data_IF_790717255850
#
_entry.id   IF_790717255850
#
_cell.length_a   1.000
_cell.length_b   1.000
_cell.length_c   1.000
_cell.angle_alpha   90.00
_cell.angle_beta   90.00
_cell.angle_gamma   90.00
#
_symmetry.space_group_name_H-M   'P 1'
#
loop_
_entity.id
_entity.type
_entity.pdbx_description
1 polymer ?
#
# COMPACT_ATOMS: atom_id res chain seq x y z
N UNK A 1 25.53 -34.00 -15.15
CA UNK A 1 25.58 -32.54 -16.59
C UNK A 1 24.49 -31.68 -15.70
N UNK A 2 25.11 -30.73 -15.83
CA UNK A 2 24.79 -29.77 -15.17
C UNK A 2 23.88 -28.66 -15.49
N UNK A 3 22.66 -28.95 -15.83
CA UNK A 3 21.37 -28.10 -16.35
C UNK A 3 21.08 -26.52 -16.30
N UNK A 4 22.24 -26.07 -16.56
CA UNK A 4 22.26 -24.82 -16.55
C UNK A 4 20.77 -24.15 -16.71
N UNK A 5 19.44 -23.70 -15.36
CA UNK A 5 18.57 -23.20 -15.20
C UNK A 5 18.36 -22.34 -15.89
N UNK A 6 18.60 -21.61 -17.26
CA UNK A 6 18.22 -20.06 -17.51
C UNK A 6 17.90 -19.59 -16.50
N UNK A 7 18.49 -18.31 -15.51
CA UNK A 7 18.05 -17.60 -14.55
C UNK A 7 16.92 -16.33 -15.43
N UNK A 8 15.92 -16.62 -14.69
CA UNK A 8 14.71 -15.94 -15.43
C UNK A 8 15.22 -14.32 -14.92
N UNK A 9 15.36 -14.00 -16.18
CA UNK A 9 15.66 -11.97 -16.07
C UNK A 9 14.11 -11.30 -15.80
N UNK A 10 14.03 -10.73 -14.87
CA UNK A 10 12.52 -10.33 -14.94
C UNK A 10 12.37 -9.16 -15.41
N UNK A 11 13.93 -8.62 -15.79
CA UNK A 11 14.01 -7.10 -15.40
C UNK A 11 13.51 -6.54 -17.25
N UNK A 12 13.62 -7.77 -18.22
CA UNK A 12 13.01 -8.09 -19.55
C UNK A 12 12.05 -7.59 -20.07
N UNK A 13 10.81 -7.65 -18.63
CA UNK A 13 9.57 -7.50 -18.99
C UNK A 13 8.59 -5.83 -19.26
N UNK A 14 9.02 -5.15 -20.02
CA UNK A 14 9.04 -3.61 -20.33
C UNK A 14 7.73 -3.30 -19.64
N UNK A 15 6.53 -4.57 -20.02
CA UNK A 15 5.55 -4.51 -19.56
C UNK A 15 5.20 -3.76 -18.29
N UNK A 16 6.28 -4.65 -17.10
CA UNK A 16 6.21 -4.28 -15.92
C UNK A 16 6.29 -2.83 -15.08
N UNK A 17 7.02 -2.35 -16.19
CA UNK A 17 7.29 -0.51 -15.72
C UNK A 17 6.38 0.48 -16.41
N UNK A 18 5.48 -0.18 -17.09
CA UNK A 18 5.00 0.97 -18.12
C UNK A 18 3.09 0.92 -17.29
N UNK A 19 2.55 1.93 -18.04
CA UNK A 19 1.06 1.66 -17.94
C UNK A 19 0.17 0.97 -18.66
N UNK A 20 -0.53 0.09 -18.50
CA UNK A 20 -0.55 -0.88 -19.78
C UNK A 20 -2.33 -0.94 -19.58
N UNK A 21 -3.10 -0.85 -18.56
CA UNK A 21 -4.31 -0.59 -18.36
C UNK A 21 -4.94 -0.08 -19.34
N UNK A 22 -5.05 1.17 -19.83
CA UNK A 22 -5.37 1.98 -20.96
C UNK A 22 -4.80 2.90 -21.59
N UNK A 23 -5.80 3.90 -21.69
CA UNK A 23 -5.11 5.31 -22.63
C UNK A 23 -5.68 6.43 -21.92
N UNK A 24 -4.84 7.34 -22.12
CA UNK A 24 -5.62 8.74 -21.35
C UNK A 24 -5.99 9.65 -22.59
N UNK A 25 -7.47 9.87 -22.16
CA UNK A 25 -7.86 11.23 -23.19
C UNK A 25 -6.96 12.49 -23.13
N UNK A 26 -6.36 13.13 -22.41
CA UNK A 26 -5.86 14.45 -22.00
C UNK A 26 -4.45 13.97 -21.89
N UNK A 27 -3.50 14.71 -22.18
CA UNK A 27 -1.92 14.51 -21.89
C UNK A 27 -1.61 13.04 -21.57
N UNK A 28 -1.64 12.17 -22.64
CA UNK A 28 -1.28 11.12 -22.82
C UNK A 28 0.32 10.57 -22.15
N UNK A 29 1.06 11.41 -22.98
CA UNK A 29 2.22 11.10 -22.43
C UNK A 29 2.77 11.57 -21.45
N UNK A 30 2.07 12.55 -21.21
CA UNK A 30 2.66 12.61 -19.64
C UNK A 30 2.11 12.49 -18.36
N UNK A 31 0.97 11.67 -18.52
CA UNK A 31 0.15 10.57 -17.73
C UNK A 31 0.87 9.38 -17.43
N UNK A 32 0.97 8.75 -18.66
CA UNK A 32 1.66 7.57 -18.97
C UNK A 32 3.34 7.86 -18.39
N UNK A 33 4.12 9.10 -17.79
CA UNK A 33 5.35 9.09 -17.34
C UNK A 33 5.45 9.13 -16.29
N UNK A 34 4.15 10.15 -15.73
CA UNK A 34 3.76 10.15 -13.82
C UNK A 34 3.98 8.02 -13.74
N UNK A 35 3.03 7.39 -14.53
CA UNK A 35 3.23 6.17 -13.94
C UNK A 35 3.91 5.17 -14.69
N UNK A 36 4.83 5.61 -15.16
CA UNK A 36 6.12 4.50 -15.67
C UNK A 36 6.79 4.91 -14.32
N UNK A 37 7.62 3.38 -13.64
CA UNK A 37 8.71 3.42 -12.95
C UNK A 37 9.48 2.52 -13.09
N UNK A 38 10.91 2.89 -12.89
CA UNK A 38 11.71 1.78 -13.64
C UNK A 38 12.79 1.23 -12.46
N UNK A 39 13.10 0.10 -11.56
CA UNK A 39 13.13 -0.34 -10.52
C UNK A 39 14.05 -1.70 -10.83
N UNK A 40 14.13 -2.48 -10.00
CA UNK A 40 15.26 -3.86 -10.04
C UNK A 40 13.86 -4.95 -9.65
N UNK A 41 13.37 -5.12 -10.82
CA UNK A 41 12.72 -6.74 -10.68
C UNK A 41 12.87 -7.64 -10.24
N UNK A 42 13.86 -8.18 -10.47
CA UNK A 42 14.95 -9.74 -9.82
C UNK A 42 15.33 -9.10 -8.04
N UNK A 43 15.49 -8.23 -8.18
CA UNK A 43 15.86 -7.51 -6.59
C UNK A 43 14.41 -7.80 -5.47
N UNK A 44 13.54 -7.43 -6.22
CA UNK A 44 11.74 -7.11 -5.88
C UNK A 44 11.64 -8.46 -5.47
N UNK A 45 11.68 -9.44 -6.49
CA UNK A 45 11.14 -10.79 -6.55
C UNK A 45 12.45 -11.51 -5.01
N UNK A 46 13.49 -11.10 -5.38
CA UNK A 46 14.61 -11.72 -4.42
C UNK A 46 13.95 -11.21 -2.90
N UNK A 47 13.87 -10.07 -2.30
CA UNK A 47 13.35 -9.68 -0.89
C UNK A 47 11.91 -10.39 -0.88
N UNK A 48 10.87 -10.25 -1.88
CA UNK A 48 9.94 -10.98 -2.04
C UNK A 48 9.76 -13.04 -1.19
N UNK A 49 10.78 -13.21 -1.93
CA UNK A 49 11.16 -14.67 -1.54
C UNK A 49 11.52 -14.74 -0.49
N UNK A 50 12.76 -14.47 0.26
CA UNK A 50 13.26 -14.16 1.65
C UNK A 50 12.30 -13.93 2.82
N UNK A 51 10.84 -12.86 2.15
CA UNK A 51 10.59 -12.33 3.29
C UNK A 51 9.69 -13.23 4.18
N UNK A 52 9.23 -14.42 3.06
CA UNK A 52 8.10 -15.31 3.55
C UNK A 52 9.45 -16.50 3.67
N UNK A 53 10.20 -16.68 3.92
CA UNK A 53 11.42 -17.71 3.83
C UNK A 53 11.23 -18.60 2.99
N UNK A 54 11.07 -18.36 1.62
CA UNK A 54 11.29 -19.24 0.57
C UNK A 54 12.51 -19.37 -0.60
N UNK A 55 13.27 -19.99 -1.13
CA UNK A 55 14.48 -19.95 -1.71
C UNK A 55 14.66 -19.05 -3.17
N UNK A 56 13.47 -18.97 -3.99
CA UNK A 56 12.94 -17.68 -5.24
C UNK A 56 11.62 -18.01 -5.21
N UNK A 57 11.50 -16.32 -6.04
CA UNK A 57 10.22 -16.79 -6.87
C UNK A 57 10.35 -17.25 -8.50
N UNK A 58 9.53 -17.74 -8.35
CA UNK A 58 8.88 -19.14 -10.00
C UNK A 58 8.28 -18.12 -10.88
N UNK A 59 7.09 -17.37 -10.18
CA UNK A 59 6.51 -16.45 -11.64
C UNK A 59 6.02 -15.34 -10.42
N UNK A 60 5.92 -13.96 -11.74
CA UNK A 60 5.70 -13.13 -11.46
C UNK A 60 4.39 -12.69 -12.66
N UNK A 61 3.16 -11.85 -12.38
CA UNK A 61 2.33 -11.38 -12.66
C UNK A 61 1.55 -10.02 -12.37
N UNK A 62 1.61 -9.10 -13.34
CA UNK A 62 1.25 -7.96 -13.26
C UNK A 62 -0.40 -7.71 -13.09
N UNK A 63 -0.34 -7.09 -12.15
CA UNK A 63 -2.15 -6.77 -12.34
C UNK A 63 -2.57 -5.32 -12.69
N UNK A 64 -4.26 -5.21 -13.12
CA UNK A 64 -4.19 -4.13 -14.02
C UNK A 64 -3.79 -2.95 -12.89
N UNK A 65 -2.81 -1.99 -13.65
CA UNK A 65 -2.50 -1.24 -13.24
C UNK A 65 -3.36 0.15 -12.65
N UNK A 66 -2.97 0.45 -11.02
CA UNK A 66 -3.33 1.60 -10.64
C UNK A 66 -3.19 3.06 -11.19
N UNK A 67 -4.09 3.98 -11.11
CA UNK A 67 -3.91 4.88 -11.32
C UNK A 67 -2.21 5.87 -10.68
N UNK A 68 -2.22 4.69 -9.48
CA UNK A 68 -1.11 5.49 -8.56
C UNK A 68 0.09 4.24 -8.02
N UNK A 69 -0.28 3.56 -8.30
CA UNK A 69 0.49 2.35 -8.07
C UNK A 69 0.66 0.87 -9.11
N UNK A 70 1.74 0.17 -9.03
CA UNK A 70 1.54 -1.31 -9.36
C UNK A 70 1.78 -2.50 -8.54
N UNK A 71 0.31 -3.56 -8.93
CA UNK A 71 0.76 -4.51 -8.09
C UNK A 71 1.02 -5.27 -8.54
N UNK A 72 2.02 -6.40 -7.98
CA UNK A 72 2.11 -7.97 -8.66
C UNK A 72 1.62 -9.10 -7.79
N UNK A 73 1.62 -10.10 -8.22
CA UNK A 73 1.15 -11.33 -8.16
C UNK A 73 2.53 -11.90 -7.95
N UNK A 74 3.13 -12.67 -6.72
CA UNK A 74 4.44 -13.34 -7.20
C UNK A 74 4.26 -14.83 -6.20
N UNK A 75 4.54 -15.70 -7.11
CA UNK A 75 4.64 -16.95 -6.85
C UNK A 75 6.16 -17.03 -6.30
N UNK A 76 5.80 -18.06 -5.36
CA UNK A 76 6.99 -18.62 -4.53
C UNK A 76 7.27 -20.04 -5.38
N UNK A 77 8.36 -20.50 -4.56
CA UNK A 77 8.74 -22.19 -5.09
C UNK A 77 8.39 -23.36 -4.08
N UNK A 78 7.96 -22.73 -2.83
CA UNK A 78 7.05 -23.36 -1.98
C UNK A 78 5.59 -23.45 -2.12
N UNK A 79 5.25 -22.99 -3.39
CA UNK A 79 4.12 -22.32 -3.38
C UNK A 79 3.19 -21.62 -2.70
N UNK A 80 3.80 -20.47 -1.92
CA UNK A 80 3.11 -19.80 -1.30
C UNK A 80 2.96 -18.41 -2.21
N UNK A 81 2.36 -17.54 -2.38
CA UNK A 81 1.74 -16.29 -2.79
C UNK A 81 1.41 -15.17 -2.88
N UNK A 82 2.42 -13.94 -3.04
CA UNK A 82 2.65 -12.69 -2.27
C UNK A 82 2.11 -11.28 -3.04
N UNK A 83 1.77 -10.50 -2.52
CA UNK A 83 1.47 -9.00 -3.19
C UNK A 83 2.93 -8.01 -3.13
N UNK A 84 3.20 -7.95 -4.15
CA UNK A 84 4.65 -6.37 -4.22
C UNK A 84 4.03 -5.40 -5.26
N UNK A 85 3.20 -4.38 -4.27
CA UNK A 85 2.87 -3.16 -3.89
C UNK A 85 4.32 -2.07 -4.44
N UNK A 86 4.19 -1.32 -5.82
CA UNK A 86 5.25 -0.14 -6.08
C UNK A 86 4.52 1.19 -6.10
N UNK A 87 4.53 1.65 -5.47
CA UNK A 87 4.20 3.19 -5.63
C UNK A 87 4.48 4.16 -7.63
N UNK A 88 4.01 4.61 -7.67
CA UNK A 88 4.04 5.55 -9.32
C UNK A 88 4.92 6.82 -8.63
N UNK A 89 5.37 7.44 -9.29
CA UNK A 89 5.90 8.84 -9.48
C UNK A 89 4.79 9.70 -8.89
N UNK A 90 3.78 9.52 -9.16
CA UNK A 90 2.51 10.64 -9.19
C UNK A 90 1.52 9.76 -7.53
N UNK A 91 2.29 9.26 -6.46
CA UNK A 91 1.67 8.39 -5.51
C UNK A 91 1.23 9.23 -4.74
N UNK A 92 1.97 10.43 -4.38
CA UNK A 92 2.30 11.14 -3.04
C UNK A 92 3.79 11.88 -2.90
N UNK A 93 3.97 12.06 -1.68
CA UNK A 93 5.26 12.44 -1.27
C UNK A 93 5.74 11.23 -0.99
N UNK A 94 7.23 10.97 -1.69
CA UNK A 94 8.14 9.71 -1.75
C UNK A 94 8.30 9.64 0.27
N UNK A 95 8.30 8.58 0.36
CA UNK A 95 8.58 8.15 1.90
C UNK A 95 7.43 7.82 2.61
N UNK A 96 6.72 8.99 2.29
CA UNK A 96 5.78 9.39 3.43
C UNK A 96 4.45 8.63 3.33
N UNK A 97 3.90 7.90 1.67
CA UNK A 97 3.27 7.61 1.28
C UNK A 97 3.08 5.96 1.50
N UNK A 98 4.33 5.89 1.38
CA UNK A 98 4.48 4.03 1.51
C UNK A 98 4.33 3.91 2.94
N UNK A 99 5.33 4.70 4.01
CA UNK A 99 5.32 4.42 5.35
C UNK A 99 4.15 4.73 6.27
N UNK A 100 3.04 5.37 5.87
CA UNK A 100 1.69 5.78 6.23
C UNK A 100 0.54 4.47 6.03
N UNK A 101 1.04 3.94 4.36
CA UNK A 101 0.51 2.85 4.12
C UNK A 101 0.58 1.35 4.91
N UNK A 102 1.72 1.16 5.69
CA UNK A 102 2.36 0.06 5.68
C UNK A 102 1.74 0.57 7.26
N UNK A 103 1.95 1.44 8.00
CA UNK A 103 1.34 2.40 9.32
C UNK A 103 -0.01 1.91 9.92
N UNK A 104 -0.73 2.06 8.57
CA UNK A 104 -2.30 1.90 8.81
C UNK A 104 -2.40 0.41 8.54
N UNK A 105 -2.21 -0.11 7.68
CA UNK A 105 -2.79 -1.66 7.56
C UNK A 105 -2.27 -2.13 9.07
N UNK A 106 -1.00 -1.86 9.54
CA UNK A 106 -0.83 -2.94 10.87
C UNK A 106 -1.74 -2.42 11.91
N UNK A 107 -1.97 -0.84 11.89
CA UNK A 107 -2.80 -0.03 13.23
C UNK A 107 -4.37 -0.91 12.89
N UNK A 108 -4.73 -1.32 11.47
CA UNK A 108 -5.86 -1.58 11.20
C UNK A 108 -5.96 -3.02 11.92
N UNK A 109 -5.41 -3.81 11.67
CA UNK A 109 -4.83 -5.33 12.05
C UNK A 109 -5.27 -5.46 13.48
N UNK A 110 -4.22 -4.56 14.26
CA UNK A 110 -3.27 -4.58 15.56
C UNK A 110 -4.37 -4.26 16.63
N UNK A 111 -4.72 -3.14 16.03
CA UNK A 111 -6.09 -2.39 16.93
C UNK A 111 -7.34 -2.10 16.69
N UNK A 112 -7.78 -2.02 15.45
CA UNK A 112 -9.20 -2.40 14.72
C UNK A 112 -9.81 -3.94 14.68
N UNK A 113 -8.85 -4.62 14.72
CA UNK A 113 -9.41 -6.00 14.61
C UNK A 113 -9.59 -6.02 13.10
N UNK A 114 -9.08 -5.49 11.77
CA UNK A 114 -9.73 -5.08 11.11
C UNK A 114 -9.25 -6.01 9.51
N UNK A 115 -9.62 -7.10 8.89
CA UNK A 115 -8.92 -8.29 7.99
C UNK A 115 -7.81 -7.30 7.09
N UNK A 116 -6.98 -6.23 7.16
CA UNK A 116 -5.78 -6.19 6.64
C UNK A 116 -4.85 -6.83 6.17
N UNK A 117 -3.99 -7.01 5.01
CA UNK A 117 -2.60 -7.47 4.83
C UNK A 117 -2.26 -7.68 5.49
N UNK A 118 -1.46 -8.70 5.96
CA UNK A 118 0.07 -8.97 6.61
C UNK A 118 1.09 -8.18 5.88
N UNK A 119 2.08 -7.12 6.37
CA UNK A 119 2.90 -6.75 5.60
C UNK A 119 4.00 -7.86 5.80
N UNK A 120 5.23 -8.34 4.95
CA UNK A 120 6.37 -8.91 5.12
C UNK A 120 7.44 -8.31 5.13
N UNK A 121 7.40 -7.30 3.78
CA UNK A 121 8.60 -6.72 4.05
C UNK A 121 8.42 -5.22 3.21
N UNK A 122 8.87 -4.27 3.94
CA UNK A 122 8.78 -2.37 3.19
C UNK A 122 10.16 -2.24 3.00
N UNK A 123 9.87 -1.01 2.34
CA UNK A 123 11.28 -0.21 1.72
C UNK A 123 10.37 1.41 1.37
N UNK A 124 10.16 2.12 2.30
CA UNK A 124 10.17 3.39 1.82
C UNK A 124 11.04 4.42 1.18
N UNK A 125 12.32 4.01 1.35
CA UNK A 125 13.32 4.86 1.22
C UNK A 125 14.19 4.08 -0.45
N UNK A 126 13.60 4.60 -1.70
CA UNK A 126 14.18 4.25 -3.09
C UNK A 126 15.47 4.48 -2.76
N UNK A 127 16.31 5.39 -2.42
CA UNK A 127 17.65 5.35 -2.79
C UNK A 127 18.59 4.21 -1.87
N UNK A 128 18.38 3.91 -1.16
CA UNK A 128 18.99 2.77 -0.12
C UNK A 128 18.97 1.76 0.05
N UNK A 129 17.98 1.17 -0.86
CA UNK A 129 17.80 -0.14 -1.45
C UNK A 129 18.16 -0.45 -2.51
N UNK A 130 18.60 -1.91 -3.34
CA UNK A 130 18.72 -2.34 -4.47
C UNK A 130 17.73 -2.05 -4.91
N UNK A 131 16.66 -2.36 -4.89
CA UNK A 131 15.20 -2.54 -5.60
C UNK A 131 14.99 -1.05 -6.54
N UNK A 132 15.29 0.16 -6.00
CA UNK A 132 15.80 1.71 -6.73
C UNK A 132 14.38 1.69 -6.32
N UNK A 133 13.42 1.24 -5.89
CA UNK A 133 11.95 2.12 -5.29
C UNK A 133 11.41 1.96 -3.98
N UNK A 134 10.21 2.27 -4.02
CA UNK A 134 9.57 2.40 -2.51
C UNK A 134 8.90 0.99 -3.19
N UNK A 135 8.65 0.13 -2.28
CA UNK A 135 7.72 -0.97 -2.14
C UNK A 135 7.13 -1.22 -1.17
N UNK A 136 5.68 -1.94 -0.73
CA UNK A 136 5.48 -3.06 0.06
C UNK A 136 5.05 -4.62 -0.54
N UNK A 137 5.72 -6.01 -0.02
CA UNK A 137 5.69 -7.06 0.53
C UNK A 137 4.78 -7.43 1.37
N UNK A 138 3.49 -8.06 0.19
CA UNK A 138 2.04 -8.01 1.45
C UNK A 138 1.46 -9.45 1.31
N UNK A 139 0.68 -9.82 2.17
CA UNK A 139 -0.56 -10.81 2.09
C UNK A 139 -0.91 -10.47 0.89
N UNK A 140 -1.06 -11.88 0.15
CA UNK A 140 -2.62 -12.14 -0.63
C UNK A 140 -3.91 -12.44 0.13
N UNK A 141 -4.49 -11.29 0.02
CA UNK A 141 -6.01 -11.85 0.88
C UNK A 141 -6.92 -12.70 -0.51
N UNK A 142 -7.02 -14.07 -0.06
CA UNK A 142 -8.25 -15.08 -0.60
C UNK A 142 -9.87 -14.05 -1.04
N UNK A 143 -9.92 -14.12 -1.88
CA UNK A 143 -11.58 -13.42 -2.12
C UNK A 143 -11.74 -13.03 -3.46
N UNK A 144 -12.92 -12.73 -4.11
CA UNK A 144 -13.23 -11.54 -4.92
C UNK A 144 -13.69 -10.40 -4.85
N UNK A 145 -13.22 -9.21 -5.83
CA UNK A 145 -14.16 -7.47 -5.40
C UNK A 145 -15.32 -8.20 -5.72
N UNK A 146 -15.92 -7.21 -4.40
CA UNK A 146 -17.71 -7.01 -4.51
C UNK A 146 -18.47 -6.99 -5.91
N UNK A 147 -17.72 -5.90 -6.18
CA UNK A 147 -18.41 -4.95 -7.78
C UNK A 147 -18.37 -6.84 -8.52
N UNK A 148 -18.17 -7.63 -8.68
CA UNK A 148 -17.95 -8.93 -9.83
C UNK A 148 -19.01 -9.48 -9.03
N UNK A 149 -19.46 -9.52 -8.01
CA UNK A 149 -20.45 -10.52 -7.52
C UNK A 149 -21.80 -9.79 -6.89
N UNK A 150 -21.99 -8.49 -7.00
CA UNK A 150 -22.54 -7.80 -6.59
C UNK A 150 -23.97 -7.84 -7.12
N UNK A 151 -23.94 -7.87 -8.19
CA UNK A 151 -24.89 -7.99 -9.27
C UNK A 151 -25.69 -8.93 -9.15
N UNK A 152 -25.22 -10.59 -9.23
CA UNK A 152 -25.87 -11.67 -9.03
C UNK A 152 -26.17 -12.42 -7.55
N UNK A 153 -25.50 -11.60 -6.70
CA UNK A 153 -26.09 -11.30 -5.03
C UNK A 153 -27.60 -11.52 -4.29
N UNK A 154 -28.15 -12.27 -3.54
CA UNK A 154 -29.45 -12.19 -3.35
C UNK A 154 -29.50 -11.07 -2.39
N UNK A 155 -30.92 -10.58 -1.91
CA UNK A 155 -30.90 -9.50 -1.12
C UNK A 155 -30.22 -9.90 0.45
N UNK A 156 -30.43 -11.38 0.93
CA UNK A 156 -30.40 -11.39 2.64
C UNK A 156 -28.64 -11.60 2.02
N UNK A 157 -27.87 -12.07 1.21
CA UNK A 157 -26.55 -11.88 0.79
C UNK A 157 -26.16 -10.22 1.12
N UNK A 158 -26.56 -9.46 0.25
CA UNK A 158 -26.44 -8.11 -0.03
C UNK A 158 -26.31 -7.33 1.61
N UNK A 159 -27.75 -8.01 2.36
CA UNK A 159 -27.43 -7.42 3.91
C UNK A 159 -26.56 -8.18 5.02
N UNK A 160 -26.22 -9.75 4.25
CA UNK A 160 -25.09 -9.66 5.33
C UNK A 160 -24.20 -8.91 4.79
N UNK A 161 -23.39 -8.31 4.01
CA UNK A 161 -22.54 -7.81 3.57
C UNK A 161 -22.64 -6.15 4.36
N UNK A 162 -23.87 -5.85 3.94
CA UNK A 162 -23.92 -4.30 4.69
C UNK A 162 -23.88 -4.38 6.41
N UNK A 163 -24.32 -5.22 6.92
CA UNK A 163 -24.04 -5.61 8.13
C UNK A 163 -22.45 -5.93 8.56
N UNK A 164 -21.68 -6.26 7.82
CA UNK A 164 -20.35 -6.84 7.37
C UNK A 164 -19.45 -5.45 7.84
N UNK A 165 -20.30 -4.73 6.91
CA UNK A 165 -19.13 -3.62 7.10
C UNK A 165 -19.75 -2.27 7.81
N UNK A 166 -21.06 -1.91 8.38
CA UNK A 166 -21.44 -1.69 8.98
C UNK A 166 -20.79 -1.79 10.44
N UNK A 167 -20.50 -3.33 10.95
CA UNK A 167 -19.69 -3.79 11.65
C UNK A 167 -18.40 -3.46 12.06
N UNK A 168 -17.38 -3.21 11.09
CA UNK A 168 -15.84 -2.91 10.60
C UNK A 168 -16.26 -1.03 10.96
N UNK A 169 -17.37 -0.33 10.66
CA UNK A 169 -16.69 1.17 10.37
C UNK A 169 -17.37 1.26 11.92
N UNK A 170 -18.12 0.45 12.48
CA UNK A 170 -18.74 0.96 14.34
C UNK A 170 -17.46 0.53 14.73
N UNK A 171 -16.54 -0.39 14.49
CA UNK A 171 -14.77 -0.80 15.09
C UNK A 171 -14.47 0.69 14.56
N UNK A 172 -13.68 1.01 13.66
CA UNK A 172 -12.94 2.20 13.22
C UNK A 172 -13.46 3.63 13.89
N UNK A 173 -14.93 3.89 13.95
CA UNK A 173 -15.40 5.01 15.11
C UNK A 173 -15.35 4.52 16.47
N UNK A 174 -15.13 3.77 17.24
CA UNK A 174 -14.25 3.69 18.60
C UNK A 174 -12.57 3.97 18.95
N UNK A 175 -12.16 4.50 17.78
CA UNK A 175 -10.37 5.02 18.35
C UNK A 175 -10.87 6.18 17.98
N UNK A 176 -10.14 7.64 18.03
CA UNK A 176 -10.25 8.88 17.96
C UNK A 176 -8.74 9.12 17.99
N UNK A 177 -8.07 10.05 17.26
CA UNK A 177 -6.28 10.61 17.08
C UNK A 177 -6.50 11.91 17.80
N UNK A 178 -5.62 12.15 18.46
CA UNK A 178 -4.96 13.29 19.12
C UNK A 178 -5.07 14.22 18.03
N UNK A 179 -4.44 14.23 17.01
CA UNK A 179 -4.53 15.08 15.68
C UNK A 179 -4.86 14.64 14.88
N UNK A 180 -5.11 16.00 13.57
CA UNK A 180 -5.27 15.31 12.27
C UNK A 180 -4.01 15.08 11.14
N UNK A 181 -4.22 14.30 10.13
CA UNK A 181 -2.98 13.72 9.52
C UNK A 181 -3.11 12.33 9.33
N UNK A 182 -2.17 11.77 8.68
CA UNK A 182 -1.97 10.70 8.64
C UNK A 182 -1.68 9.30 9.74
N UNK A 183 -1.55 8.01 9.75
CA UNK A 183 -0.88 7.40 10.23
C UNK A 183 0.41 6.91 10.43
N UNK A 184 1.56 7.13 11.11
CA UNK A 184 3.13 6.64 10.53
C UNK A 184 3.54 5.78 11.83
N UNK A 185 4.78 5.26 11.69
CA UNK A 185 5.49 4.18 12.85
C UNK A 185 6.24 5.36 13.89
N UNK A 186 6.34 5.46 14.53
CA UNK A 186 7.02 6.37 15.30
C UNK A 186 8.65 6.35 14.72
N UNK A 187 9.21 5.10 14.51
CA UNK A 187 10.77 5.46 13.74
C UNK A 187 10.34 6.14 12.58
N UNK A 188 9.51 6.32 11.48
CA UNK A 188 9.24 6.84 10.14
C UNK A 188 8.87 8.77 10.53
N UNK A 189 8.96 9.01 11.66
CA UNK A 189 8.70 10.32 11.35
C UNK A 189 9.22 10.66 13.24
N UNK A 190 9.84 12.30 13.73
CA UNK A 190 9.11 13.15 14.87
C UNK A 190 7.86 12.98 15.11
N UNK A 191 7.30 12.89 16.46
CA UNK A 191 5.86 12.61 16.70
C UNK A 191 5.97 14.27 17.21
N UNK A 192 4.89 15.01 16.84
CA UNK A 192 4.14 15.83 17.94
C UNK A 192 4.16 15.46 19.21
N UNK A 193 4.31 16.94 20.06
CA UNK A 193 4.28 16.66 21.63
C UNK A 193 2.79 16.45 21.59
N UNK A 194 2.33 15.34 22.36
CA UNK A 194 1.19 14.81 22.88
C UNK A 194 0.34 13.86 21.88
N UNK A 195 1.30 13.23 21.01
CA UNK A 195 0.71 11.63 19.96
C UNK A 195 0.49 11.16 20.49
N UNK A 196 -0.98 10.56 20.55
CA UNK A 196 -1.95 9.64 21.16
C UNK A 196 -2.96 9.26 20.61
N UNK A 197 -3.58 7.95 20.38
CA UNK A 197 -4.48 7.67 19.71
C UNK A 197 -5.59 7.55 20.98
N UNK A 198 -6.64 7.12 21.18
CA UNK A 198 -8.00 6.85 22.07
C UNK A 198 -8.43 5.70 21.47
N UNK A 199 -8.72 4.74 22.50
CA UNK A 199 -9.26 3.69 22.14
C UNK A 199 -10.17 3.27 23.60
N UNK A 200 -11.54 2.94 23.08
CA UNK A 200 -12.49 2.87 24.64
C UNK A 200 -12.21 3.41 25.27
N UNK A 201 -12.33 4.90 24.81
CA UNK A 201 -11.63 6.09 26.25
C UNK A 201 -11.23 6.21 26.39
N UNK A 202 -9.62 5.55 26.22
CA UNK A 202 -8.44 5.14 26.93
C UNK A 202 -7.55 5.91 26.44
N UNK A 203 -6.62 6.89 26.48
CA UNK A 203 -5.91 6.88 25.46
C UNK A 203 -4.74 6.04 25.78
N UNK A 204 -4.05 5.72 24.57
CA UNK A 204 -3.04 4.58 24.19
C UNK A 204 -1.83 5.59 23.83
N UNK A 205 -0.75 5.56 24.63
CA UNK A 205 0.24 6.44 24.19
C UNK A 205 1.31 5.49 24.13
N UNK A 206 2.57 5.56 23.64
CA UNK A 206 3.69 4.19 22.91
C UNK A 206 3.77 3.30 22.57
N UNK A 207 2.23 3.52 21.44
CA UNK A 207 2.31 2.13 20.85
C UNK A 207 3.22 1.71 19.64
N UNK A 208 4.07 2.63 19.39
CA UNK A 208 4.24 2.48 17.86
C UNK A 208 4.29 3.34 16.78
N UNK A 209 2.83 3.97 17.16
CA UNK A 209 2.57 4.78 16.10
C UNK A 209 1.96 6.15 16.10
N UNK A 210 2.04 6.80 15.68
CA UNK A 210 2.33 8.29 15.53
C UNK A 210 0.85 8.90 14.75
N UNK A 211 0.82 9.88 14.72
CA UNK A 211 0.18 10.83 13.69
C UNK A 211 0.64 11.62 13.12
N UNK A 212 1.09 11.72 11.70
CA UNK A 212 2.07 12.52 11.23
C UNK A 212 1.57 13.30 10.03
N UNK A 213 2.54 14.07 9.32
CA UNK A 213 1.37 15.03 7.81
C UNK A 213 0.48 13.89 7.18
N UNK A 214 -0.23 15.34 6.45
CA UNK A 214 -1.72 14.32 6.20
C UNK A 214 -0.64 13.91 4.43
N UNK A 215 -1.29 12.44 4.11
CA UNK A 215 -0.33 11.94 2.42
C UNK A 215 -0.92 12.69 1.50
N UNK A 216 -2.63 13.27 1.69
CA UNK A 216 -3.72 13.18 1.14
C UNK A 216 -3.08 13.83 -0.32
N UNK A 217 -3.23 13.73 -1.80
CA UNK A 217 -2.67 14.30 -2.91
C UNK A 217 -3.39 15.65 -2.94
N UNK A 218 -4.46 15.97 -2.70
CA UNK A 218 -5.08 17.27 -2.70
C UNK A 218 -4.30 18.36 -2.03
N UNK A 219 -3.57 17.67 -1.09
CA UNK A 219 -2.76 19.10 -0.40
C UNK A 219 -1.49 18.77 -1.27
N UNK A 220 -0.88 17.67 -2.40
CA UNK A 220 0.48 17.82 -3.20
C UNK A 220 0.27 18.40 -4.52
N UNK A 221 -0.71 18.00 -5.21
CA UNK A 221 -1.00 18.23 -6.25
C UNK A 221 -1.58 19.59 -6.42
N UNK A 222 -0.94 20.34 -8.29
CA UNK A 222 -1.03 21.55 -7.84
C UNK A 222 -0.40 22.79 -7.39
N UNK A 223 0.89 22.12 -7.66
CA UNK A 223 1.95 23.47 -6.44
C UNK A 223 1.77 23.84 -5.24
N UNK A 224 0.90 23.03 -4.32
CA UNK A 224 0.52 22.73 -2.94
C UNK A 224 1.56 22.35 -1.93
N UNK A 225 2.30 21.40 -2.25
CA UNK A 225 3.61 20.48 -2.00
C UNK A 225 4.35 21.82 -1.11
N UNK A 226 4.40 22.74 -1.84
CA UNK A 226 5.52 24.03 -1.03
C UNK A 226 4.44 24.76 0.42
N UNK A 227 3.19 24.27 0.26
CA UNK A 227 1.94 24.99 1.24
C UNK A 227 2.21 23.69 2.50
N UNK A 228 3.07 22.69 2.68
CA UNK A 228 2.42 21.58 4.07
C UNK A 228 3.46 21.89 5.21
N UNK A 229 4.42 23.40 5.43
CA UNK A 229 4.97 24.13 6.04
C UNK A 229 4.23 24.99 7.10
N UNK A 230 2.54 25.61 6.95
CA UNK A 230 2.08 25.97 7.67
C UNK A 230 0.07 25.79 6.98
N UNK A 231 -0.40 25.36 7.98
CA UNK A 231 -1.81 25.38 7.73
C UNK A 231 -2.57 24.15 7.74
N UNK A 232 -3.04 23.85 8.98
CA UNK A 232 -4.30 23.42 9.79
C UNK A 232 -5.79 23.28 8.55
N UNK A 233 -6.05 22.50 7.93
CA UNK A 233 -7.82 22.13 8.05
C UNK A 233 -8.61 21.11 7.21
N UNK A 234 -8.59 20.08 8.04
CA UNK A 234 -10.01 19.22 8.12
C UNK A 234 -10.53 18.32 6.47
N UNK A 235 -11.42 17.41 7.27
CA UNK A 235 -12.27 16.16 5.97
C UNK A 235 -11.58 15.07 6.18
N UNK A 236 -11.81 13.88 6.32
CA UNK A 236 -13.04 13.42 6.88
C UNK A 236 -13.03 12.14 7.96
N UNK A 237 -13.65 11.95 8.60
CA UNK A 237 -14.79 11.36 9.44
C UNK A 237 -15.95 11.85 9.48
N UNK A 238 -16.53 10.52 8.87
CA UNK A 238 -18.32 11.07 9.08
C UNK A 238 -18.33 9.51 9.28
#
# INVERSE_FOLDING_TARGET
MNTGASRIDWNSHNDFFKFTRGRFIVDEAENARKREIRFDMNSLARVAAQSVGAARCIAIEKYPDGMFNKAFLMTMDNGQEVIAKIPNPNAGIPHSTTASEVATMDFARIFLETPAPRVYARNSQAKSHPVGAEFIIMEKIEGVPLSQVWSTMKLPQKLQVLLAMTRIQKQWLNVSFSHYGSLYYTEDLQPPAGNHFVKDGKAVRNSGFAIGPATGRDWCDAGRSDLLRLTLVVLLVR
#
